data_IF_546324001324
#
_entry.id   IF_546324001324
#
_cell.length_a   1.000
_cell.length_b   1.000
_cell.length_c   1.000
_cell.angle_alpha   90.00
_cell.angle_beta   90.00
_cell.angle_gamma   90.00
#
_symmetry.space_group_name_H-M   'P 1'
#
loop_
_entity.id
_entity.type
_entity.pdbx_description
1 polymer ?
#
# COMPACT_ATOMS: atom_id res chain seq x y z
N UNK A 1 20.39 3.09 26.07
CA UNK A 1 20.15 1.75 25.49
C UNK A 1 20.29 1.79 24.37
N UNK A 2 21.20 0.74 23.96
CA UNK A 2 21.52 0.27 22.38
C UNK A 2 19.95 0.11 21.50
N UNK A 3 19.80 0.92 20.29
CA UNK A 3 18.89 0.82 19.95
C UNK A 3 18.87 -0.15 18.11
N UNK A 4 18.54 -0.67 17.88
CA UNK A 4 18.89 -1.74 16.27
C UNK A 4 17.46 -1.35 15.87
N UNK A 5 17.50 -0.36 14.69
CA UNK A 5 16.70 0.02 13.81
C UNK A 5 16.06 -1.25 13.15
N UNK A 6 14.85 -1.21 12.44
CA UNK A 6 14.27 -2.21 11.32
C UNK A 6 13.21 -2.99 11.81
N UNK A 7 11.96 -2.91 10.97
CA UNK A 7 11.30 -3.47 11.34
C UNK A 7 10.45 -4.62 10.16
N UNK A 8 11.41 -5.15 9.23
CA UNK A 8 11.02 -6.34 8.36
C UNK A 8 12.47 -6.80 7.98
N UNK A 9 12.39 -7.98 7.57
CA UNK A 9 13.76 -9.13 7.05
C UNK A 9 13.25 -10.28 6.52
N UNK A 10 13.65 -10.80 5.82
CA UNK A 10 13.52 -12.40 5.21
C UNK A 10 15.27 -12.37 5.52
N UNK A 11 14.85 -14.16 5.92
CA UNK A 11 16.24 -14.91 5.86
C UNK A 11 16.20 -16.50 6.19
N UNK A 12 16.92 -17.11 6.72
CA UNK A 12 16.90 -18.66 6.87
C UNK A 12 16.59 -18.60 8.30
N UNK A 13 16.04 -19.76 9.08
CA UNK A 13 16.04 -19.96 9.92
C UNK A 13 17.18 -20.62 10.48
N UNK A 14 18.17 -20.39 11.65
CA UNK A 14 19.45 -20.92 11.77
C UNK A 14 19.15 -22.16 13.48
N UNK A 15 18.23 -21.17 13.82
CA UNK A 15 18.01 -22.22 15.37
C UNK A 15 16.66 -22.25 15.42
N UNK A 16 16.16 -23.40 16.24
CA UNK A 16 14.67 -22.80 17.07
C UNK A 16 14.74 -23.34 18.47
N UNK A 17 13.67 -22.76 19.30
CA UNK A 17 13.44 -23.35 20.85
C UNK A 17 12.50 -24.55 20.92
N UNK A 18 12.90 -25.04 22.12
CA UNK A 18 12.42 -26.20 22.62
C UNK A 18 11.30 -26.33 22.42
N UNK A 19 10.98 -27.07 21.79
CA UNK A 19 9.10 -27.51 21.87
C UNK A 19 8.46 -26.87 20.36
N UNK A 20 9.29 -26.18 19.63
CA UNK A 20 8.35 -25.49 18.66
C UNK A 20 8.51 -26.68 17.07
N UNK A 21 7.39 -26.83 16.76
CA UNK A 21 7.05 -27.89 15.47
C UNK A 21 7.08 -27.05 14.16
N UNK A 22 6.57 -25.67 14.06
CA UNK A 22 5.89 -25.16 12.93
C UNK A 22 6.82 -24.81 12.04
N UNK A 23 8.22 -24.59 12.67
CA UNK A 23 9.28 -24.44 11.81
C UNK A 23 10.72 -24.95 12.29
N UNK A 24 11.40 -25.07 10.91
CA UNK A 24 13.11 -25.98 11.42
C UNK A 24 13.94 -25.47 10.59
N UNK A 25 15.18 -25.30 10.84
CA UNK A 25 16.55 -24.92 10.50
C UNK A 25 16.22 -25.18 8.65
N UNK A 26 16.37 -24.05 8.64
CA UNK A 26 16.58 -24.18 6.93
C UNK A 26 15.12 -23.41 6.59
N UNK A 27 14.66 -22.86 6.80
CA UNK A 27 13.54 -22.83 6.48
C UNK A 27 13.45 -21.17 5.99
N UNK A 28 13.23 -21.03 4.70
CA UNK A 28 13.32 -19.78 4.37
C UNK A 28 11.79 -18.58 5.06
N UNK A 29 12.14 -17.77 5.71
CA UNK A 29 11.57 -16.96 6.27
C UNK A 29 11.40 -15.38 6.52
N UNK A 30 9.94 -14.50 6.15
CA UNK A 30 9.98 -13.65 6.62
C UNK A 30 8.84 -12.83 7.55
N UNK A 31 9.88 -11.57 7.91
CA UNK A 31 8.89 -10.55 9.15
C UNK A 31 8.14 -9.61 8.83
N UNK A 32 7.69 -8.81 9.26
CA UNK A 32 6.76 -7.48 9.35
C UNK A 32 6.50 -6.93 10.77
N UNK A 33 6.87 -5.46 11.02
CA UNK A 33 6.35 -5.13 12.52
C UNK A 33 7.19 -5.10 13.60
N UNK A 34 6.61 -5.61 15.00
CA UNK A 34 7.16 -6.04 16.03
C UNK A 34 7.67 -7.44 15.91
N UNK A 35 8.89 -7.66 16.70
CA UNK A 35 9.47 -6.84 17.02
C UNK A 35 10.41 -6.49 16.49
N UNK A 36 11.04 -5.18 16.34
CA UNK A 36 11.98 -4.11 16.16
C UNK A 36 13.65 -4.69 16.35
N UNK A 37 14.36 -4.15 15.35
CA UNK A 37 15.50 -4.99 15.21
C UNK A 37 16.14 -5.57 14.10
N UNK A 38 15.40 -5.42 13.01
CA UNK A 38 15.70 -6.13 11.99
C UNK A 38 17.26 -5.82 11.43
N UNK A 39 17.82 -4.78 11.45
CA UNK A 39 19.14 -3.98 11.09
C UNK A 39 20.56 -4.85 12.05
N UNK A 40 20.26 -6.02 11.57
CA UNK A 40 21.10 -7.50 12.30
C UNK A 40 21.08 -8.54 11.48
N UNK A 41 22.35 -8.75 11.98
CA UNK A 41 22.76 -10.42 10.96
C UNK A 41 21.92 -11.29 11.44
N UNK A 42 21.34 -11.32 12.64
CA UNK A 42 20.34 -12.27 13.35
C UNK A 42 19.54 -11.69 14.24
N UNK A 43 18.55 -12.15 14.69
CA UNK A 43 17.17 -11.47 15.52
C UNK A 43 16.75 -12.96 15.52
N UNK A 44 16.06 -12.82 17.30
CA UNK A 44 15.26 -13.79 17.91
C UNK A 44 14.08 -13.23 17.71
N UNK A 45 13.35 -14.27 17.18
CA UNK A 45 11.69 -14.00 16.76
C UNK A 45 10.56 -15.24 17.19
N UNK A 46 9.52 -14.40 18.23
CA UNK A 46 8.58 -15.26 18.20
C UNK A 46 8.10 -16.06 16.87
N UNK A 47 8.18 -17.80 17.07
CA UNK A 47 6.88 -18.53 15.79
C UNK A 47 6.04 -17.61 14.78
N UNK A 48 5.27 -17.32 15.76
CA UNK A 48 3.87 -16.63 15.58
C UNK A 48 4.12 -15.27 14.46
N UNK A 49 5.26 -13.97 14.39
CA UNK A 49 5.78 -13.02 13.55
C UNK A 49 6.34 -13.99 12.27
N UNK A 50 6.46 -14.82 12.26
CA UNK A 50 7.46 -15.50 10.77
C UNK A 50 6.15 -15.61 10.23
N UNK A 51 6.23 -15.54 8.58
CA UNK A 51 5.69 -16.31 7.60
C UNK A 51 6.82 -16.94 6.50
N UNK A 52 6.13 -18.01 5.90
CA UNK A 52 7.18 -18.41 5.23
C UNK A 52 7.20 -18.07 3.71
N UNK A 53 8.41 -18.05 3.04
CA UNK A 53 8.29 -17.32 2.23
C UNK A 53 8.39 -18.63 0.86
N UNK A 54 7.66 -18.23 -0.47
CA UNK A 54 7.25 -18.99 -1.04
C UNK A 54 8.48 -18.97 -2.07
N UNK A 55 8.78 -20.73 -2.67
CA UNK A 55 10.03 -20.98 -2.72
C UNK A 55 10.18 -20.16 -4.24
N UNK A 56 9.28 -19.40 -4.71
CA UNK A 56 9.26 -18.83 -6.40
C UNK A 56 10.00 -17.36 -6.36
N UNK A 57 10.05 -16.84 -4.96
CA UNK A 57 10.18 -15.56 -5.07
C UNK A 57 11.42 -15.22 -4.18
N UNK A 58 12.62 -14.85 -5.03
CA UNK A 58 13.81 -14.72 -4.71
C UNK A 58 14.01 -13.72 -2.76
N UNK A 59 14.95 -14.28 -2.38
CA UNK A 59 14.80 -13.55 -0.72
C UNK A 59 14.69 -11.84 -0.65
N UNK A 60 15.86 -11.83 -1.79
CA UNK A 60 16.43 -9.97 -1.81
C UNK A 60 14.71 -9.18 -1.89
N UNK A 61 14.19 -9.80 -3.14
CA UNK A 61 13.10 -9.19 -3.30
C UNK A 61 11.82 -9.37 -2.73
N UNK A 62 11.85 -10.77 -1.58
CA UNK A 62 10.59 -10.38 -0.81
C UNK A 62 10.64 -9.81 0.20
N UNK A 63 12.26 -9.52 0.56
CA UNK A 63 12.59 -8.23 1.72
C UNK A 63 12.39 -7.04 1.37
N UNK A 64 12.14 -6.93 0.17
CA UNK A 64 11.91 -5.42 -0.47
C UNK A 64 10.48 -5.18 -0.25
N UNK A 65 9.56 -6.42 -0.61
CA UNK A 65 7.99 -5.80 -1.14
C UNK A 65 7.36 -6.33 0.39
N UNK A 66 7.73 -7.46 1.38
CA UNK A 66 6.87 -7.87 2.29
C UNK A 66 6.09 -6.44 3.20
N UNK A 67 6.91 -5.90 3.81
CA UNK A 67 5.60 -4.59 4.35
C UNK A 67 4.53 -3.91 3.49
N UNK A 68 5.42 -3.49 2.09
CA UNK A 68 4.88 -2.68 1.42
C UNK A 68 3.71 -3.64 0.84
N UNK A 69 4.09 -4.95 0.27
CA UNK A 69 2.38 -5.46 -0.21
C UNK A 69 1.77 -6.15 0.84
N UNK A 70 1.85 -6.10 2.14
CA UNK A 70 1.09 -6.29 3.41
C UNK A 70 -0.02 -4.89 3.31
N UNK A 71 0.82 -3.49 3.07
CA UNK A 71 -0.15 -2.32 3.01
C UNK A 71 -0.87 -2.25 2.19
N UNK A 72 -0.73 -2.81 0.75
CA UNK A 72 -1.15 -2.78 -0.20
C UNK A 72 -2.17 -3.92 -0.43
N UNK A 73 -2.36 -4.61 0.64
CA UNK A 73 -3.82 -6.16 1.01
C UNK A 73 -4.29 -5.59 1.44
N UNK A 74 -3.63 -4.58 2.62
CA UNK A 74 -4.68 -4.23 3.05
C UNK A 74 -6.03 -2.83 3.08
N UNK A 75 -4.81 -2.32 2.20
CA UNK A 75 -5.80 -1.03 1.40
C UNK A 75 -6.88 -1.50 0.31
N UNK A 76 -6.47 -2.65 -0.12
CA UNK A 76 -6.86 -2.74 -1.56
C UNK A 76 -8.25 -3.93 -1.46
N UNK A 77 -8.06 -4.95 0.00
CA UNK A 77 -9.01 -5.85 0.34
C UNK A 77 -9.69 -5.71 1.56
N UNK A 78 -9.39 -4.90 2.14
CA UNK A 78 -9.68 -4.30 3.90
C UNK A 78 -10.16 -3.57 3.86
N UNK A 79 -9.51 -1.80 3.53
CA UNK A 79 -10.16 -0.54 3.45
C UNK A 79 -11.21 -0.71 2.50
N UNK A 80 -10.76 -0.24 1.75
CA UNK A 80 -11.77 -0.79 0.54
C UNK A 80 -11.35 -1.79 -0.64
N UNK A 81 -12.39 -2.77 -0.68
CA UNK A 81 -12.35 -3.82 -1.18
C UNK A 81 -12.79 -3.54 -2.58
N UNK A 82 -11.16 -3.36 -3.43
CA UNK A 82 -11.56 -3.19 -4.60
C UNK A 82 -12.05 -4.45 -5.86
N UNK A 83 -12.76 -4.43 -6.61
CA UNK A 83 -13.57 -5.21 -7.49
C UNK A 83 -13.16 -4.97 -9.03
N UNK A 84 -13.56 -5.63 -9.80
CA UNK A 84 -13.36 -5.37 -11.48
C UNK A 84 -14.32 -4.16 -11.52
N UNK A 85 -14.39 -3.23 -12.67
CA UNK A 85 -14.80 -1.92 -12.38
C UNK A 85 -14.70 -1.00 -12.37
N UNK A 86 -14.09 -0.88 -10.96
CA UNK A 86 -13.98 0.18 -10.08
C UNK A 86 -12.83 1.24 -10.37
N UNK A 87 -13.16 1.88 -10.66
CA UNK A 87 -11.74 3.42 -10.93
C UNK A 87 -11.11 3.72 -9.37
N UNK A 88 -9.70 3.82 -9.75
CA UNK A 88 -9.58 4.14 -8.48
C UNK A 88 -8.18 5.42 -8.96
N UNK A 89 -7.93 6.39 -7.88
CA UNK A 89 -6.57 7.19 -8.05
C UNK A 89 -5.24 6.92 -7.23
N UNK A 90 -4.56 6.94 -7.46
CA UNK A 90 -3.30 6.54 -6.49
C UNK A 90 -2.08 7.69 -6.34
N UNK A 91 -1.98 8.55 -5.36
CA UNK A 91 -1.10 9.32 -5.46
C UNK A 91 0.20 8.56 -5.34
N UNK A 92 1.25 9.02 -6.17
CA UNK A 92 2.75 8.83 -6.09
C UNK A 92 2.86 6.95 -6.59
N UNK A 93 2.49 7.16 -7.43
CA UNK A 93 2.44 5.55 -7.87
C UNK A 93 3.29 5.31 -8.80
N UNK A 94 4.56 5.76 -8.22
CA UNK A 94 5.61 5.46 -8.74
C UNK A 94 6.59 5.54 -7.41
N UNK A 95 6.20 4.79 -6.61
CA UNK A 95 7.05 4.78 -5.45
C UNK A 95 6.71 3.51 -4.30
N UNK A 96 7.26 3.50 -3.23
CA UNK A 96 7.21 2.36 -2.19
C UNK A 96 5.83 1.47 -2.29
N UNK A 97 4.73 1.87 -2.09
CA UNK A 97 3.70 1.14 -1.94
C UNK A 97 2.95 1.50 -2.97
N UNK A 98 2.78 2.42 -3.68
CA UNK A 98 2.24 3.12 -5.06
C UNK A 98 2.33 2.01 -6.29
N UNK A 99 3.33 1.57 -6.30
CA UNK A 99 4.26 0.51 -7.70
C UNK A 99 3.27 -0.89 -7.32
N UNK A 100 3.24 -1.25 -6.11
CA UNK A 100 2.15 -2.49 -5.87
C UNK A 100 0.81 -2.42 -5.70
N UNK A 101 0.58 -1.63 -5.27
CA UNK A 101 -0.86 -1.01 -5.39
C UNK A 101 -1.63 -0.95 -6.75
N UNK A 102 -0.96 -0.39 -7.27
CA UNK A 102 -0.87 0.10 -8.86
C UNK A 102 -1.22 -1.58 -10.15
N UNK A 103 -0.44 -2.56 -9.73
CA UNK A 103 -0.36 -3.67 -10.11
C UNK A 103 -1.40 -4.84 -9.75
N UNK A 104 -1.51 -4.54 -8.27
CA UNK A 104 -2.62 -5.51 -7.98
C UNK A 104 -4.23 -4.68 -8.27
N UNK A 105 -4.21 -3.90 -7.76
CA UNK A 105 -5.56 -3.15 -8.42
C UNK A 105 -5.87 -2.99 -9.92
N UNK A 106 -4.96 -3.21 -10.63
CA UNK A 106 -4.89 -3.84 -12.12
C UNK A 106 -5.10 -4.98 -11.85
N UNK A 107 -4.47 -5.96 -12.07
CA UNK A 107 -4.74 -7.68 -11.96
C UNK A 107 -6.06 -7.49 -10.79
N UNK A 108 -6.58 -6.70 -10.24
CA UNK A 108 -8.26 -7.26 -9.65
C UNK A 108 -9.34 -6.35 -10.49
N UNK A 109 -8.70 -5.98 -11.94
CA UNK A 109 -9.57 -5.51 -12.79
C UNK A 109 -10.17 -4.17 -12.61
N UNK A 110 -9.33 -3.01 -12.10
CA UNK A 110 -9.66 -2.01 -11.62
C UNK A 110 -9.06 -0.56 -12.70
N UNK A 111 -9.58 0.06 -12.95
CA UNK A 111 -9.12 1.00 -13.75
C UNK A 111 -8.35 1.86 -13.06
N UNK A 112 -6.58 2.01 -13.40
CA UNK A 112 -6.12 2.58 -12.57
C UNK A 112 -5.18 4.07 -12.77
N UNK A 113 -6.22 5.11 -12.32
CA UNK A 113 -5.59 6.32 -12.62
C UNK A 113 -4.55 6.96 -11.71
N UNK A 114 -2.80 7.02 -12.19
CA UNK A 114 -1.94 7.07 -11.05
C UNK A 114 -1.21 8.74 -11.41
N UNK A 115 -0.73 9.54 -10.17
CA UNK A 115 -0.08 10.78 -10.51
C UNK A 115 0.82 10.35 -9.93
N UNK A 116 2.01 11.05 -10.66
CA UNK A 116 3.64 10.98 -10.63
C UNK A 116 4.30 12.63 -10.61
N UNK A 117 5.14 12.62 -10.13
CA UNK A 117 6.03 14.07 -10.15
C UNK A 117 6.28 14.35 -10.93
N UNK A 118 7.19 13.38 -11.89
CA UNK A 118 8.22 13.88 -13.13
C UNK A 118 7.72 12.61 -14.60
N UNK A 119 7.96 13.09 -15.66
CA UNK A 119 8.02 12.22 -16.82
C UNK A 119 8.55 11.18 -16.92
N UNK A 120 10.08 11.17 -16.57
CA UNK A 120 10.73 9.95 -16.14
C UNK A 120 10.10 9.15 -15.56
N UNK A 121 9.09 9.05 -14.83
CA UNK A 121 8.26 7.71 -14.38
C UNK A 121 7.11 7.51 -14.68
N UNK A 122 6.60 8.16 -16.31
CA UNK A 122 5.44 7.82 -16.81
C UNK A 122 5.58 6.42 -17.20
N UNK A 123 6.61 5.90 -17.69
CA UNK A 123 7.02 4.64 -18.42
C UNK A 123 6.34 3.39 -16.99
N UNK A 124 7.49 3.84 -16.09
CA UNK A 124 7.16 3.07 -14.67
C UNK A 124 5.72 2.56 -14.32
N UNK A 125 5.17 3.93 -14.25
CA UNK A 125 3.74 3.88 -13.93
C UNK A 125 2.85 2.88 -14.62
N UNK A 126 3.02 3.03 -15.78
CA UNK A 126 2.02 1.84 -16.63
C UNK A 126 2.43 0.74 -16.79
N UNK A 127 3.77 0.36 -16.86
CA UNK A 127 4.13 -0.84 -16.75
C UNK A 127 3.67 -1.27 -15.08
N UNK A 128 3.51 -0.50 -14.54
CA UNK A 128 3.04 -0.62 -12.42
C UNK A 128 1.75 -1.03 -12.96
N UNK A 129 0.97 -0.51 -13.76
CA UNK A 129 -0.55 -0.86 -13.95
C UNK A 129 -1.02 0.01 -14.04
N UNK A 130 -0.87 1.30 -14.37
CA UNK A 130 -1.60 2.65 -13.93
C UNK A 130 -2.07 2.78 -15.75
N UNK A 131 -3.25 2.78 -15.80
CA UNK A 131 -4.16 2.94 -17.11
C UNK A 131 -4.15 4.48 -17.84
N UNK A 132 -4.08 5.04 -16.37
CA UNK A 132 -3.94 6.47 -16.52
C UNK A 132 -3.10 7.53 -15.95
N UNK A 133 -1.93 8.00 -16.25
CA UNK A 133 -0.69 9.21 -15.79
C UNK A 133 -0.92 10.05 -15.83
N UNK A 134 -0.95 11.27 -14.95
CA UNK A 134 -1.08 12.14 -14.58
C UNK A 134 0.34 12.90 -14.08
N UNK A 135 0.89 13.80 -14.83
CA UNK A 135 2.28 14.09 -13.99
C UNK A 135 1.39 15.70 -13.23
N UNK A 136 1.44 15.29 -11.79
CA UNK A 136 0.66 16.69 -11.32
C UNK A 136 1.18 18.10 -11.01
N UNK A 137 2.84 17.63 -11.59
CA UNK A 137 3.12 18.95 -11.67
C UNK A 137 3.08 19.94 -12.92
N UNK A 138 2.70 19.38 -13.95
CA UNK A 138 2.26 19.65 -15.31
C UNK A 138 1.03 20.27 -15.79
N UNK A 139 -0.09 19.01 -15.24
CA UNK A 139 -1.21 19.62 -15.13
C UNK A 139 -2.62 19.04 -13.77
N UNK A 140 -3.17 19.92 -13.71
CA UNK A 140 -4.56 19.86 -12.82
C UNK A 140 -4.98 18.53 -12.64
N UNK A 141 -5.05 17.43 -11.79
CA UNK A 141 -4.95 16.32 -11.66
C UNK A 141 -6.78 15.69 -11.34
N UNK A 142 -7.40 16.78 -10.80
CA UNK A 142 -8.67 17.05 -10.56
C UNK A 142 -9.39 16.88 -12.26
N UNK A 143 -8.78 17.85 -12.50
CA UNK A 143 -9.26 18.24 -13.91
C UNK A 143 -9.52 16.66 -15.07
N UNK A 144 -8.20 16.22 -15.06
CA UNK A 144 -7.45 15.06 -15.66
C UNK A 144 -8.60 13.77 -15.00
N UNK A 145 -8.80 13.74 -13.88
CA UNK A 145 -10.21 13.15 -13.35
C UNK A 145 -11.18 12.74 -13.92
N UNK A 146 -11.58 13.84 -14.26
CA UNK A 146 -12.91 14.62 -14.44
C UNK A 146 -13.21 14.29 -16.14
N UNK A 147 -11.99 14.42 -16.59
CA UNK A 147 -12.41 14.35 -17.81
C UNK A 147 -12.00 12.65 -18.35
N UNK A 148 -11.19 11.70 -17.40
CA UNK A 148 -11.06 10.52 -17.76
C UNK A 148 -12.25 9.89 -17.21
N UNK A 149 -13.05 10.23 -16.22
CA UNK A 149 -14.34 9.71 -15.58
C UNK A 149 -15.68 10.26 -16.17
N UNK A 150 -15.25 11.09 -17.09
CA UNK A 150 -16.97 11.78 -17.41
C UNK A 150 -17.14 12.78 -15.99
N UNK A 151 -16.61 13.53 -15.38
CA UNK A 151 -17.01 13.93 -14.09
C UNK A 151 -17.78 12.65 -13.36
N UNK A 152 -17.51 11.04 -13.43
CA UNK A 152 -18.25 10.74 -12.18
C UNK A 152 -16.67 10.43 -11.27
N UNK A 153 -15.92 10.89 -11.21
CA UNK A 153 -14.99 10.88 -9.71
C UNK A 153 -14.34 9.09 -9.97
N UNK A 154 -14.04 9.27 -8.71
CA UNK A 154 -13.49 7.62 -8.61
C UNK A 154 -14.12 7.03 -7.87
N UNK A 155 -14.37 5.66 -7.27
CA UNK A 155 -14.33 4.63 -6.22
C UNK A 155 -13.74 5.06 -4.89
N UNK A 156 -12.41 5.36 -5.20
CA UNK A 156 -11.31 5.06 -3.97
C UNK A 156 -10.12 6.05 -4.40
N UNK A 157 -9.75 6.88 -3.62
CA UNK A 157 -8.18 7.69 -3.80
C UNK A 157 -7.93 6.95 -2.66
N UNK A 158 -6.28 6.63 -3.02
CA UNK A 158 -4.72 6.51 -2.23
C UNK A 158 -4.49 7.04 -1.91
N UNK A 159 -4.22 8.35 -0.89
CA UNK A 159 -3.35 9.27 -0.56
C UNK A 159 -2.17 8.86 -0.14
N UNK A 160 -0.45 9.33 0.14
CA UNK A 160 0.01 9.57 0.46
C UNK A 160 0.95 10.96 0.76
N UNK A 161 0.19 12.07 0.61
CA UNK A 161 0.92 13.30 0.29
C UNK A 161 0.01 14.21 1.43
N UNK A 162 -1.03 13.56 1.76
CA UNK A 162 -1.95 13.90 2.55
C UNK A 162 -2.47 15.84 2.57
N UNK A 163 -2.06 16.65 3.21
CA UNK A 163 -2.47 17.68 3.37
C UNK A 163 -2.64 18.41 2.37
N UNK A 164 -1.28 18.30 1.51
CA UNK A 164 -1.43 19.33 -0.04
C UNK A 164 -2.35 18.84 -1.15
N UNK A 165 -3.07 17.43 -0.87
CA UNK A 165 -4.01 17.07 -2.13
C UNK A 165 -5.27 16.82 -1.15
N UNK A 166 -5.37 17.27 0.26
CA UNK A 166 -6.75 16.41 0.83
C UNK A 166 -7.91 17.42 0.32
N UNK A 167 -8.20 18.80 -0.07
CA UNK A 167 -9.51 19.30 -0.51
C UNK A 167 -9.27 19.28 -1.85
N UNK A 168 -8.62 18.59 -2.80
CA UNK A 168 -8.79 18.38 -4.03
C UNK A 168 -9.57 17.04 -4.59
N UNK A 169 -8.69 15.95 -3.51
CA UNK A 169 -9.52 14.34 -3.41
C UNK A 169 -11.00 14.62 -2.84
N UNK A 170 -11.37 15.58 -1.94
CA UNK A 170 -12.72 15.83 -1.66
C UNK A 170 -13.54 15.89 -2.92
N UNK A 171 -13.16 16.23 -3.90
CA UNK A 171 -13.58 17.13 -5.23
C UNK A 171 -13.99 16.04 -6.24
N UNK A 172 -13.36 14.25 -5.62
CA UNK A 172 -13.16 12.96 -6.62
C UNK A 172 -14.21 11.95 -5.86
N UNK A 173 -14.01 12.60 -4.86
CA UNK A 173 -15.24 11.18 -3.87
C UNK A 173 -15.88 11.60 -2.78
N UNK A 174 -16.93 11.64 -2.95
CA UNK A 174 -18.00 11.69 -1.76
C UNK A 174 -17.44 11.10 -0.06
N UNK A 175 -16.83 12.64 0.33
CA UNK A 175 -16.37 12.01 1.61
C UNK A 175 -16.84 12.98 2.82
N UNK A 176 -17.60 12.20 3.72
CA UNK A 176 -18.17 12.00 5.00
C UNK A 176 -17.20 12.60 5.64
N UNK A 177 -17.16 13.59 6.76
CA UNK A 177 -16.21 14.35 7.56
C UNK A 177 -16.65 13.32 9.24
N UNK A 178 -16.26 12.49 9.65
CA UNK A 178 -16.41 12.71 11.19
C UNK A 178 -14.87 13.21 12.46
N UNK A 179 -15.02 14.12 12.86
CA UNK A 179 -13.94 14.90 13.80
C UNK A 179 -14.16 13.57 14.73
N UNK A 180 -12.15 13.26 14.94
CA UNK A 180 -12.38 12.77 15.94
C UNK A 180 -12.13 13.17 17.44
N UNK A 181 -12.35 12.79 18.64
CA UNK A 181 -12.70 13.70 19.64
C UNK A 181 -11.61 13.82 20.65
N UNK A 182 -10.19 13.88 19.98
CA UNK A 182 -8.98 13.59 20.75
C UNK A 182 -7.92 15.31 19.69
N UNK A 183 -8.88 16.05 19.02
CA UNK A 183 -8.72 17.17 17.85
C UNK A 183 -6.76 16.69 17.43
N UNK A 184 -6.49 15.70 16.86
CA UNK A 184 -5.19 15.61 16.50
C UNK A 184 -5.47 14.85 14.82
N UNK A 185 -6.54 14.09 14.84
CA UNK A 185 -6.68 13.42 13.54
C UNK A 185 -7.67 13.54 12.86
N UNK A 186 -8.09 14.02 11.43
CA UNK A 186 -8.77 13.54 10.82
C UNK A 186 -9.33 12.52 10.26
N UNK A 187 -10.39 11.86 10.15
CA UNK A 187 -10.99 10.74 10.07
C UNK A 187 -11.48 11.18 8.38
N UNK A 188 -10.82 10.48 7.55
CA UNK A 188 -11.95 11.16 6.24
C UNK A 188 -12.55 9.50 6.03
N UNK A 189 -13.55 9.63 5.92
CA UNK A 189 -14.54 8.75 5.54
C UNK A 189 -15.54 8.81 3.82
N UNK A 190 -15.14 7.81 3.00
CA UNK A 190 -15.34 7.87 1.52
C UNK A 190 -16.68 7.22 1.45
N UNK A 191 -17.98 7.57 1.63
CA UNK A 191 -18.78 7.12 1.74
C UNK A 191 -19.88 7.27 0.13
N UNK A 192 -19.84 6.39 -0.56
CA UNK A 192 -21.29 6.05 -1.33
C UNK A 192 -22.81 5.97 -0.65
N UNK A 193 -24.01 5.98 -1.20
CA UNK A 193 -25.30 5.81 -0.35
C UNK A 193 -25.70 4.81 0.10
N UNK A 194 -24.93 3.72 0.20
CA UNK A 194 -25.52 2.39 0.67
C UNK A 194 -25.12 2.00 2.09
N UNK A 195 -24.53 2.52 3.13
CA UNK A 195 -23.79 3.18 4.08
C UNK A 195 -22.75 1.63 4.52
N UNK A 196 -21.60 1.72 4.43
CA UNK A 196 -20.87 1.23 5.23
C UNK A 196 -19.48 1.93 5.41
N UNK A 197 -19.22 1.89 6.50
CA UNK A 197 -17.67 2.61 6.84
C UNK A 197 -16.84 1.94 6.93
N UNK A 198 -15.44 2.79 6.84
CA UNK A 198 -14.09 2.12 7.35
C UNK A 198 -13.06 3.00 7.35
N UNK A 199 -12.21 3.24 8.11
CA UNK A 199 -11.07 4.14 8.69
C UNK A 199 -10.30 4.85 7.35
#
# INVERSE_FOLDING_TARGET
MLFTPGMKAVGEVIDVGPGLTGRKVGDLVGYAGNPMGSYAEQQILPEKKVVPLPPSIDPIVAASIILKGMAAQFLLRRCFKVEPGHTILVHAAVGGVGSLLCQWANALGATVIGTISTKEKAAQAKDDGCHHVIIYKEEDFVSCVNEITSGKGVDVVYDSVGKDTFQEDDAQVEIEYEKSNDGQDLVVKATRPQGRLVL
#
